data_IF_704594365328
#
_entry.id   IF_704594365328
#
_cell.length_a   1.000
_cell.length_b   1.000
_cell.length_c   1.000
_cell.angle_alpha   90.00
_cell.angle_beta   90.00
_cell.angle_gamma   90.00
#
_symmetry.space_group_name_H-M   'P 1'
#
loop_
_entity.id
_entity.type
_entity.pdbx_description
1 polymer ?
#
# COMPACT_ATOMS: atom_id res chain seq x y z
N UNK A 1 -15.09 -3.93 15.50
CA UNK A 1 -13.59 -4.36 15.07
C UNK A 1 -12.77 -3.49 14.12
N UNK A 2 -11.48 -3.52 14.53
CA UNK A 2 -10.61 -2.89 12.95
C UNK A 2 -11.22 -2.83 11.54
N UNK A 3 -11.80 -4.26 11.49
CA UNK A 3 -12.29 -4.68 9.94
C UNK A 3 -13.93 -3.53 10.11
N UNK A 4 -15.06 -3.16 11.08
CA UNK A 4 -15.84 -2.31 10.40
C UNK A 4 -15.55 -0.92 10.09
N UNK A 5 -14.58 -0.94 10.24
CA UNK A 5 -14.22 0.89 9.95
C UNK A 5 -12.78 0.85 8.61
N UNK A 6 -11.63 -0.04 8.72
CA UNK A 6 -10.75 0.23 7.76
C UNK A 6 -11.12 -1.28 6.70
N UNK A 7 -12.43 -1.55 6.35
CA UNK A 7 -12.80 -2.04 5.66
C UNK A 7 -12.69 -1.76 4.23
N UNK A 8 -13.02 -0.39 4.24
CA UNK A 8 -13.06 0.90 2.69
C UNK A 8 -11.77 1.07 2.57
N UNK A 9 -11.72 2.01 1.51
CA UNK A 9 -10.44 2.65 1.15
C UNK A 9 -9.37 2.11 0.84
N UNK A 10 -8.13 1.56 1.37
CA UNK A 10 -7.14 1.18 1.00
C UNK A 10 -7.26 -0.71 1.42
N UNK A 11 -8.35 -0.72 2.43
CA UNK A 11 -8.63 -1.91 2.67
C UNK A 11 -7.44 -3.03 3.37
N UNK A 12 -6.70 -2.57 3.74
CA UNK A 12 -5.85 -3.33 4.50
C UNK A 12 -6.29 -4.39 5.70
N UNK A 13 -7.14 -3.92 6.22
CA UNK A 13 -7.71 -4.98 7.26
C UNK A 13 -8.60 -6.08 6.31
N UNK A 14 -8.98 -5.96 5.64
CA UNK A 14 -9.30 -7.30 4.64
C UNK A 14 -8.74 -8.29 3.86
N UNK A 15 -6.95 -7.48 3.49
CA UNK A 15 -6.15 -8.15 3.25
C UNK A 15 -5.28 -8.91 4.50
N UNK A 16 -5.29 -8.39 5.51
CA UNK A 16 -4.55 -9.26 6.62
C UNK A 16 -5.26 -10.69 6.87
N UNK A 17 -6.58 -10.69 6.85
CA UNK A 17 -7.42 -11.81 6.65
C UNK A 17 -7.25 -12.36 5.76
N UNK A 18 -6.60 -12.01 4.48
CA UNK A 18 -6.74 -13.07 3.09
C UNK A 18 -7.75 -12.71 2.31
N UNK A 19 -8.38 -11.76 2.66
CA UNK A 19 -9.39 -10.98 1.96
C UNK A 19 -9.56 -10.36 1.13
N UNK A 20 -9.91 -10.22 -0.19
CA UNK A 20 -9.95 -9.70 -1.24
C UNK A 20 -11.50 -9.16 -2.34
N UNK A 21 -11.52 -7.80 -2.43
CA UNK A 21 -13.11 -7.51 -2.48
C UNK A 21 -13.23 -7.74 -3.83
N UNK A 22 -14.04 -8.40 -4.21
CA UNK A 22 -14.46 -8.88 -5.77
C UNK A 22 -15.31 -7.45 -6.30
N UNK A 23 -14.96 -7.38 -7.31
CA UNK A 23 -15.76 -6.37 -8.25
C UNK A 23 -17.26 -7.35 -8.54
N UNK A 24 -17.83 -6.17 -9.09
CA UNK A 24 -19.42 -6.34 -9.25
C UNK A 24 -19.67 -7.52 -10.25
N UNK A 25 -19.68 -8.63 -9.12
CA UNK A 25 -21.20 -9.28 -9.51
C UNK A 25 -21.32 -10.31 -8.07
N UNK A 26 -22.71 -10.36 -7.90
CA UNK A 26 -22.78 -11.47 -6.91
C UNK A 26 -22.28 -13.13 -7.41
N UNK A 27 -22.37 -13.16 -8.48
CA UNK A 27 -22.39 -13.96 -9.83
C UNK A 27 -20.82 -14.82 -9.71
N UNK A 28 -19.75 -14.11 -9.14
CA UNK A 28 -18.52 -14.29 -9.24
C UNK A 28 -18.11 -14.87 -8.05
N UNK A 29 -19.06 -15.34 -6.72
CA UNK A 29 -18.78 -16.07 -5.58
C UNK A 29 -19.32 -17.05 -5.46
N UNK A 30 -18.98 -18.02 -5.05
CA UNK A 30 -19.53 -19.54 -4.56
C UNK A 30 -21.22 -19.07 -4.23
N UNK A 31 -22.21 -20.34 -4.20
CA UNK A 31 -23.31 -19.83 -3.39
C UNK A 31 -22.84 -20.17 -2.14
N UNK A 32 -23.99 -19.72 -1.07
CA UNK A 32 -23.53 -19.85 0.57
C UNK A 32 -24.50 -20.96 0.90
N UNK A 33 -24.15 -22.15 2.36
CA UNK A 33 -24.87 -23.22 2.69
C UNK A 33 -26.24 -23.44 2.40
N UNK A 34 -27.16 -22.32 2.00
CA UNK A 34 -28.82 -22.56 1.44
C UNK A 34 -28.71 -22.78 -0.37
N UNK A 35 -27.67 -22.25 -0.94
CA UNK A 35 -27.57 -22.35 -2.38
C UNK A 35 -27.83 -21.22 -3.00
N UNK A 36 -27.85 -19.97 -2.11
CA UNK A 36 -28.00 -18.83 -2.61
C UNK A 36 -26.78 -17.82 -2.78
N UNK A 37 -26.87 -17.22 -3.94
CA UNK A 37 -25.70 -15.93 -3.74
C UNK A 37 -25.10 -15.49 -2.48
N UNK A 38 -23.95 -15.27 -2.50
CA UNK A 38 -23.50 -14.90 -1.26
C UNK A 38 -24.17 -13.46 -1.02
N UNK A 39 -24.09 -12.89 0.09
CA UNK A 39 -24.70 -11.66 0.34
C UNK A 39 -23.26 -10.68 0.21
N UNK A 40 -23.42 -9.25 0.09
CA UNK A 40 -22.24 -8.23 0.29
C UNK A 40 -21.95 -8.35 2.03
N UNK A 41 -21.18 -8.51 2.65
CA UNK A 41 -20.33 -7.85 3.92
C UNK A 41 -20.44 -6.40 3.69
N UNK A 42 -21.22 -5.81 4.35
CA UNK A 42 -21.18 -4.43 4.26
C UNK A 42 -21.17 -4.03 2.71
N UNK A 43 -20.22 -3.57 1.83
CA UNK A 43 -20.60 -3.18 0.64
C UNK A 43 -20.09 -4.12 -0.79
N UNK A 44 -19.16 -5.07 -0.23
CA UNK A 44 -18.51 -5.62 -1.40
C UNK A 44 -18.86 -7.56 -0.60
N UNK A 45 -18.24 -8.50 -2.01
CA UNK A 45 -18.17 -9.48 -1.64
C UNK A 45 -16.62 -9.61 -1.41
N UNK A 46 -16.41 -11.00 -0.86
CA UNK A 46 -15.37 -11.21 -0.87
C UNK A 46 -14.70 -12.65 -1.58
N UNK A 47 -13.69 -12.45 -1.88
CA UNK A 47 -12.39 -13.91 -2.36
C UNK A 47 -11.32 -14.37 -1.16
N UNK A 48 -11.34 -15.41 -0.95
CA UNK A 48 -9.77 -15.81 -0.25
C UNK A 48 -8.77 -15.85 -1.28
N UNK A 49 -8.09 -15.27 -0.68
CA UNK A 49 -6.45 -15.28 -1.80
C UNK A 49 -5.59 -16.22 -0.45
N UNK A 50 -4.96 -15.11 0.24
CA UNK A 50 -3.86 -15.69 1.56
C UNK A 50 -3.47 -14.82 2.68
N UNK A 51 -3.68 -15.27 3.68
CA UNK A 51 -3.59 -14.39 5.02
C UNK A 51 -2.42 -14.40 5.12
N UNK A 52 -2.19 -13.09 5.86
CA UNK A 52 -0.59 -12.60 6.26
C UNK A 52 -0.08 -13.77 7.15
N UNK A 53 1.28 -14.09 7.21
CA UNK A 53 1.66 -15.08 8.54
C UNK A 53 1.08 -14.30 10.06
N UNK A 54 1.46 -13.11 10.14
CA UNK A 54 0.96 -12.22 11.75
C UNK A 54 -0.33 -13.00 11.83
N UNK A 55 -1.43 -12.83 11.28
CA UNK A 55 -2.99 -13.91 11.31
C UNK A 55 -2.80 -14.60 11.60
N UNK A 56 -2.10 -15.24 10.71
CA UNK A 56 -2.11 -17.17 11.02
C UNK A 56 -1.56 -17.33 12.19
N UNK A 57 -0.41 -16.83 12.74
CA UNK A 57 0.22 -16.51 14.06
C UNK A 57 -0.67 -16.09 15.29
N UNK A 58 -1.65 -15.78 14.91
CA UNK A 58 -3.33 -15.51 15.94
C UNK A 58 -2.84 -13.39 16.42
N UNK A 59 -2.01 -12.71 15.79
CA UNK A 59 -1.75 -11.33 16.13
C UNK A 59 -2.88 -10.44 15.32
N UNK A 60 -3.06 -9.57 16.08
CA UNK A 60 -4.16 -8.52 15.44
C UNK A 60 -3.26 -7.07 15.36
N UNK A 61 -4.36 -6.20 15.01
CA UNK A 61 -3.68 -4.42 14.54
C UNK A 61 -2.99 -3.98 15.57
N UNK A 62 -3.35 -4.39 16.74
CA UNK A 62 -2.47 -3.35 17.94
C UNK A 62 -1.37 -3.73 18.49
N UNK A 63 -1.18 -5.25 17.97
CA UNK A 63 0.19 -5.91 18.25
C UNK A 63 1.13 -5.47 17.56
N UNK A 64 1.01 -4.59 16.07
CA UNK A 64 2.13 -3.65 15.46
C UNK A 64 1.92 -2.25 16.10
N UNK A 65 0.38 -1.42 15.71
CA UNK A 65 0.16 -0.43 15.84
C UNK A 65 0.37 -0.11 17.07
N UNK A 66 0.82 1.22 17.59
CA UNK A 66 0.08 1.54 18.70
C UNK A 66 0.11 2.92 19.27
N UNK A 67 -0.48 2.87 20.78
CA UNK A 67 -1.60 3.71 20.80
C UNK A 67 -1.16 5.25 20.04
N UNK A 68 0.21 5.69 19.88
CA UNK A 68 0.77 6.91 18.86
C UNK A 68 0.01 7.07 17.80
N UNK A 69 0.40 5.52 16.78
CA UNK A 69 -0.27 5.76 15.72
C UNK A 69 -2.07 5.41 15.44
N UNK A 70 -2.28 5.14 16.38
CA UNK A 70 -4.18 5.01 16.46
C UNK A 70 -4.81 6.26 17.16
N UNK A 71 -4.26 6.75 18.66
CA UNK A 71 -4.67 7.91 18.77
C UNK A 71 -4.33 9.03 18.85
N UNK A 72 -3.33 9.06 18.14
CA UNK A 72 -2.09 9.96 17.88
C UNK A 72 -1.58 10.45 18.62
N UNK A 73 -0.18 11.55 18.47
CA UNK A 73 0.86 11.66 19.27
C UNK A 73 0.90 13.36 19.50
N UNK A 74 -0.24 13.87 19.69
CA UNK A 74 -0.86 14.90 19.80
C UNK A 74 -0.13 16.28 18.46
N UNK A 75 0.53 15.59 17.51
CA UNK A 75 1.06 16.23 16.00
C UNK A 75 0.04 15.64 15.45
N UNK A 76 -0.02 16.45 13.91
CA UNK A 76 -0.85 16.73 12.74
C UNK A 76 0.04 15.71 11.91
N UNK A 77 -0.17 14.68 11.84
CA UNK A 77 0.90 13.51 10.71
C UNK A 77 -0.28 14.23 8.94
N UNK A 78 0.33 14.79 8.21
CA UNK A 78 -0.33 14.99 6.99
C UNK A 78 -0.84 13.66 5.94
N UNK A 79 -0.32 12.26 6.06
CA UNK A 79 -0.60 11.39 5.91
C UNK A 79 -0.57 10.11 6.49
N UNK A 80 -1.46 9.29 6.61
CA UNK A 80 -1.80 8.04 7.23
C UNK A 80 -0.11 7.47 7.43
N UNK A 81 0.80 7.34 6.76
CA UNK A 81 2.31 6.60 7.11
C UNK A 81 3.29 7.84 8.22
N UNK A 82 3.18 8.75 7.61
CA UNK A 82 3.80 9.17 8.80
C UNK A 82 3.38 9.45 10.60
N UNK A 83 2.12 8.58 10.30
CA UNK A 83 1.73 8.66 12.28
C UNK A 83 2.19 6.85 12.01
N UNK A 84 2.42 6.02 11.30
CA UNK A 84 2.97 4.53 11.81
C UNK A 84 4.77 4.55 12.20
N UNK A 85 4.60 4.34 13.23
CA UNK A 85 6.27 3.86 13.61
C UNK A 85 7.03 2.71 13.21
N UNK A 86 6.18 1.67 13.67
CA UNK A 86 6.75 0.02 13.73
C UNK A 86 7.19 -0.68 12.19
N UNK A 87 7.96 -1.04 12.31
CA UNK A 87 8.89 -1.19 11.32
C UNK A 87 9.30 -2.79 11.27
N UNK A 88 9.29 -3.54 10.19
CA UNK A 88 10.07 -5.17 10.45
C UNK A 88 11.30 -5.12 11.46
N UNK A 89 12.34 -4.21 11.14
CA UNK A 89 13.33 -4.61 11.72
C UNK A 89 13.21 -4.00 13.06
N UNK A 90 12.39 -3.91 13.80
CA UNK A 90 11.80 -3.21 15.30
C UNK A 90 11.79 -4.61 15.88
N UNK A 91 11.64 -5.67 15.66
CA UNK A 91 10.70 -6.87 16.12
C UNK A 91 12.10 -8.19 15.42
N UNK A 92 12.51 -8.11 14.15
CA UNK A 92 13.20 -9.14 13.67
C UNK A 92 14.37 -8.63 13.18
N UNK A 93 14.99 -7.40 13.10
CA UNK A 93 16.16 -6.90 12.75
C UNK A 93 16.41 -7.39 11.75
N UNK A 94 17.86 -7.35 11.81
CA UNK A 94 18.56 -7.71 10.24
C UNK A 94 19.71 -8.70 10.26
N UNK A 95 20.02 -9.63 9.18
CA UNK A 95 21.51 -10.69 9.22
C UNK A 95 22.26 -9.96 9.97
N UNK A 96 22.43 -9.27 10.10
CA UNK A 96 23.64 -8.47 11.06
C UNK A 96 23.46 -7.89 12.00
N UNK A 97 22.13 -7.40 12.53
CA UNK A 97 22.02 -6.60 13.91
C UNK A 97 20.93 -6.88 14.28
N UNK A 98 20.63 -7.28 15.90
CA UNK A 98 19.48 -7.57 16.37
C UNK A 98 18.75 -6.08 16.56
N UNK A 99 17.04 -6.33 16.65
CA UNK A 99 16.54 -5.37 17.09
C UNK A 99 17.12 -3.82 17.64
N UNK A 100 17.39 -4.45 18.82
CA UNK A 100 18.49 -3.28 19.59
C UNK A 100 19.54 -2.87 19.22
N UNK A 101 19.87 -3.06 18.29
CA UNK A 101 21.53 -2.88 18.20
C UNK A 101 21.30 -1.63 16.69
N UNK A 102 20.00 -1.85 15.99
CA UNK A 102 19.84 -0.42 15.14
C UNK A 102 19.42 0.64 15.86
N UNK A 103 20.05 1.77 15.13
CA UNK A 103 20.03 2.97 15.10
C UNK A 103 18.53 3.48 15.47
N UNK A 104 17.80 4.43 15.71
CA UNK A 104 16.97 5.01 15.24
C UNK A 104 16.69 5.73 13.75
N UNK A 105 15.03 5.22 13.65
CA UNK A 105 15.22 5.64 12.13
C UNK A 105 15.21 4.28 11.20
N UNK A 106 15.90 3.40 11.29
CA UNK A 106 16.02 2.23 10.30
C UNK A 106 14.69 2.10 10.31
N UNK A 107 14.06 1.55 8.83
CA UNK A 107 13.01 2.02 8.15
C UNK A 107 12.44 2.91 7.96
N UNK A 108 12.35 3.73 9.71
CA UNK A 108 11.53 5.07 9.02
C UNK A 108 11.96 5.91 8.96
N UNK A 109 12.20 6.34 7.41
CA UNK A 109 13.61 7.17 7.11
C UNK A 109 12.59 8.45 6.82
N UNK A 110 11.22 8.73 6.86
CA UNK A 110 10.66 10.36 6.33
C UNK A 110 11.70 11.09 7.08
N UNK A 111 12.27 11.27 7.72
CA UNK A 111 13.30 12.16 8.43
C UNK A 111 14.05 12.78 7.56
N UNK A 112 14.02 14.43 7.76
CA UNK A 112 15.34 14.66 6.98
C UNK A 112 16.27 15.36 7.85
N UNK A 113 16.44 14.45 7.96
CA UNK A 113 18.08 14.37 8.68
C UNK A 113 19.00 16.41 8.48
N UNK A 114 18.72 16.93 6.91
CA UNK A 114 19.20 17.80 6.52
C UNK A 114 18.99 18.88 7.05
N UNK A 115 17.88 18.90 7.76
CA UNK A 115 17.19 20.31 8.21
C UNK A 115 17.17 20.06 10.07
N UNK A 116 18.17 19.29 10.33
CA UNK A 116 18.19 19.56 11.78
C UNK A 116 19.71 19.63 11.91
N UNK A 117 19.60 20.23 13.17
CA UNK A 117 21.07 20.78 13.95
C UNK A 117 22.12 20.22 13.92
N UNK A 118 23.22 20.19 13.77
CA UNK A 118 24.15 19.21 13.78
C UNK A 118 24.38 18.70 15.49
N UNK A 119 24.33 20.38 16.39
CA UNK A 119 24.46 20.24 17.63
C UNK A 119 23.25 19.45 18.40
N UNK A 120 21.60 19.61 17.51
CA UNK A 120 20.81 18.86 18.09
C UNK A 120 20.83 17.09 19.00
N UNK A 121 20.51 16.78 19.98
CA UNK A 121 20.94 16.00 20.76
C UNK A 121 20.74 14.19 19.91
N UNK A 122 19.32 14.55 19.14
CA UNK A 122 18.78 13.95 18.21
C UNK A 122 19.81 13.25 16.96
N UNK A 123 20.90 14.28 16.90
CA UNK A 123 21.58 13.31 15.83
C UNK A 123 22.75 12.60 16.44
N UNK A 124 23.11 12.80 17.58
CA UNK A 124 23.92 11.33 18.32
C UNK A 124 23.21 10.12 18.62
N UNK A 125 21.70 10.29 18.60
CA UNK A 125 20.82 9.22 19.16
C UNK A 125 20.46 8.47 17.29
N UNK A 126 20.73 9.13 16.52
CA UNK A 126 20.26 8.12 15.35
C UNK A 126 21.49 7.88 14.64
N UNK A 127 22.69 7.64 15.63
CA UNK A 127 24.03 7.08 15.50
C UNK A 127 24.22 5.95 16.29
N UNK A 128 23.27 5.96 17.27
CA UNK A 128 23.62 5.22 18.79
C UNK A 128 22.59 3.73 18.09
N UNK A 129 23.46 2.58 18.51
CA UNK A 129 21.61 1.46 19.13
C UNK A 129 20.61 2.48 19.58
N UNK A 130 19.36 2.17 19.51
CA UNK A 130 18.57 2.05 19.85
C UNK A 130 18.01 1.57 21.79
N UNK A 131 18.14 0.46 21.84
CA UNK A 131 18.48 -0.47 22.69
C UNK A 131 17.49 -0.86 23.11
N UNK A 132 16.92 -1.09 23.83
CA UNK A 132 15.84 -1.65 25.19
C UNK A 132 14.98 -0.48 25.94
N UNK A 133 13.46 -0.15 26.27
CA UNK A 133 13.16 0.19 27.07
C UNK A 133 12.87 -0.13 28.77
N UNK A 134 13.19 0.27 30.25
CA UNK A 134 12.98 -0.25 31.11
C UNK A 134 11.55 0.18 31.71
N UNK A 135 10.81 0.46 30.84
CA UNK A 135 9.45 1.16 31.58
C UNK A 135 8.64 1.30 29.76
N UNK A 136 7.34 0.86 29.75
CA UNK A 136 6.27 0.83 28.55
C UNK A 136 5.92 2.40 28.72
N UNK A 137 5.16 2.86 27.56
CA UNK A 137 4.79 4.12 27.80
C UNK A 137 3.64 4.75 29.00
N UNK A 138 3.71 5.46 29.26
CA UNK A 138 2.87 6.08 30.31
C UNK A 138 1.06 5.79 30.39
N UNK A 139 1.04 5.63 28.83
CA UNK A 139 -0.36 5.43 28.07
C UNK A 139 -0.75 4.37 28.32
N UNK A 140 0.48 3.38 28.25
CA UNK A 140 0.36 2.00 28.28
C UNK A 140 0.55 1.35 29.85
N UNK A 141 1.04 2.24 30.67
CA UNK A 141 0.61 1.77 32.08
C UNK A 141 -0.29 2.02 32.75
N UNK A 142 -1.12 3.00 31.89
CA UNK A 142 -2.53 3.54 32.53
C UNK A 142 -3.78 2.23 31.55
N UNK A 143 -3.42 2.20 30.23
CA UNK A 143 -4.49 1.57 29.59
C UNK A 143 -4.75 -0.34 28.97
N UNK A 144 -3.63 -0.29 29.31
CA UNK A 144 -2.90 -1.62 28.55
C UNK A 144 -2.75 -2.90 29.41
N UNK A 145 -2.38 -4.05 29.71
CA UNK A 145 -2.25 -5.14 30.09
C UNK A 145 -0.28 -4.56 29.99
N UNK A 146 0.04 -4.59 31.18
CA UNK A 146 1.36 -4.42 31.90
C UNK A 146 2.49 -5.84 31.42
N UNK A 147 3.39 -6.01 30.36
CA UNK A 147 3.81 -7.31 30.95
C UNK A 147 5.13 -7.18 31.72
N UNK A 148 6.13 -8.33 31.90
CA UNK A 148 7.08 -8.39 32.33
C UNK A 148 8.10 -7.91 31.52
N UNK A 149 9.15 -6.65 31.86
CA UNK A 149 9.96 -6.20 31.28
C UNK A 149 11.11 -7.30 30.48
N UNK A 150 11.28 -8.39 31.35
CA UNK A 150 12.46 -9.08 31.71
C UNK A 150 13.69 -8.20 31.22
N UNK A 151 14.33 -8.60 30.13
CA UNK A 151 15.81 -7.80 29.54
C UNK A 151 15.39 -6.37 29.46
N UNK A 152 13.99 -5.86 29.14
CA UNK A 152 13.44 -4.77 28.76
C UNK A 152 12.80 -4.62 27.54
N UNK A 153 11.39 -3.65 26.93
CA UNK A 153 11.27 -3.82 26.13
C UNK A 153 11.81 -3.33 25.17
N UNK A 154 10.87 -3.71 23.37
CA UNK A 154 12.08 -3.24 22.37
C UNK A 154 11.05 -1.97 22.14
N UNK A 155 11.99 -1.50 20.90
CA UNK A 155 12.22 0.15 21.01
C UNK A 155 11.50 -0.16 19.62
N UNK A 156 10.64 0.80 18.90
CA UNK A 156 9.84 1.23 17.33
C UNK A 156 11.21 2.00 16.97
N UNK A 157 11.44 2.12 15.92
CA UNK A 157 11.93 2.98 15.13
C UNK A 157 12.20 4.48 15.33
N UNK A 158 11.48 5.24 15.69
CA UNK A 158 10.95 6.02 16.66
C UNK A 158 11.14 6.05 18.44
N UNK A 159 12.33 5.17 18.98
CA UNK A 159 12.15 5.32 20.24
C UNK A 159 11.20 5.24 20.98
N UNK A 160 10.18 4.60 20.72
CA UNK A 160 8.83 4.34 21.63
C UNK A 160 8.89 3.30 21.82
N UNK A 161 8.92 2.36 23.05
CA UNK A 161 8.35 0.81 23.92
C UNK A 161 7.10 0.45 23.00
N UNK A 162 6.92 -0.73 22.16
CA UNK A 162 5.84 -1.44 22.41
C UNK A 162 5.17 -1.68 22.98
N UNK A 163 5.72 -2.02 24.66
CA UNK A 163 4.40 -1.98 25.92
C UNK A 163 4.66 -3.66 25.72
N UNK A 164 3.87 -4.54 24.87
CA UNK A 164 4.05 -5.78 24.16
C UNK A 164 4.88 -6.84 23.97
N UNK A 165 6.02 -5.84 23.43
CA UNK A 165 7.16 -7.29 23.12
C UNK A 165 8.33 -6.46 23.76
N UNK A 166 9.17 -7.56 24.31
CA UNK A 166 10.04 -8.02 25.29
C UNK A 166 11.57 -8.43 25.08
N UNK A 167 12.83 -8.06 25.44
CA UNK A 167 13.70 -9.06 25.08
C UNK A 167 13.77 -9.84 26.35
N UNK A 168 13.84 -11.30 26.01
CA UNK A 168 14.63 -12.55 27.11
C UNK A 168 15.68 -13.06 26.68
N UNK A 169 16.70 -12.93 27.32
CA UNK A 169 18.08 -13.39 26.81
C UNK A 169 18.28 -13.07 25.87
N UNK A 170 18.30 -14.22 24.62
CA UNK A 170 18.49 -13.78 22.70
C UNK A 170 17.06 -13.83 22.19
N UNK A 171 15.86 -14.25 22.70
CA UNK A 171 14.57 -13.86 22.42
C UNK A 171 13.75 -12.50 22.28
N UNK A 172 12.95 -12.57 21.37
CA UNK A 172 12.33 -11.74 20.90
C UNK A 172 10.73 -12.31 21.48
N UNK A 173 9.94 -11.99 22.52
CA UNK A 173 8.64 -12.46 22.19
C UNK A 173 7.71 -11.17 22.45
N UNK A 174 6.83 -11.70 21.70
CA UNK A 174 5.72 -10.82 21.48
C UNK A 174 4.11 -11.68 22.41
N UNK A 175 3.60 -10.66 23.09
CA UNK A 175 2.10 -10.75 23.32
C UNK A 175 1.52 -10.78 23.22
N UNK A 176 0.83 -11.44 22.33
CA UNK A 176 -0.86 -10.91 21.71
C UNK A 176 -1.33 -10.26 21.98
N UNK A 177 -2.34 -9.27 22.23
CA UNK A 177 -3.92 -9.07 22.34
C UNK A 177 -5.12 -10.41 22.40
N UNK A 178 -4.27 -11.23 21.66
CA UNK A 178 -5.38 -12.39 21.44
C UNK A 178 -5.20 -13.18 22.80
N UNK A 179 -4.20 -13.09 23.61
CA UNK A 179 -3.99 -13.48 24.54
C UNK A 179 -1.98 -14.90 24.23
N UNK A 180 -2.08 -14.95 23.06
CA UNK A 180 -1.10 -15.80 22.41
C UNK A 180 0.50 -15.49 22.81
N UNK A 181 1.20 -15.95 23.34
CA UNK A 181 2.56 -15.19 23.54
C UNK A 181 3.53 -16.17 22.17
N UNK A 182 3.76 -15.24 21.87
CA UNK A 182 4.75 -15.84 20.54
C UNK A 182 6.41 -15.08 20.68
N UNK A 183 7.19 -16.19 19.73
CA UNK A 183 8.90 -16.35 19.70
C UNK A 183 8.84 -15.53 18.43
N UNK A 184 9.56 -14.26 18.05
CA UNK A 184 10.05 -13.99 17.04
C UNK A 184 11.23 -14.20 16.66
N UNK A 185 10.92 -14.96 14.89
CA UNK A 185 11.91 -15.02 14.04
C UNK A 185 13.25 -14.02 13.90
N UNK A 186 14.52 -14.10 14.64
CA UNK A 186 15.06 -12.90 14.55
C UNK A 186 16.34 -13.39 13.51
N UNK A 187 17.11 -12.56 12.53
CA UNK A 187 17.09 -12.74 11.49
C UNK A 187 18.85 -12.89 11.71
N UNK A 188 19.56 -12.17 12.42
CA UNK A 188 20.72 -12.02 13.07
C UNK A 188 20.91 -13.89 13.38
N UNK A 189 19.69 -14.23 14.20
CA UNK A 189 19.83 -15.93 14.56
C UNK A 189 20.17 -16.74 13.47
N UNK A 190 18.78 -16.54 12.19
CA UNK A 190 19.09 -17.07 11.02
C UNK A 190 20.13 -17.22 10.67
N UNK A 191 20.89 -16.36 10.29
CA UNK A 191 21.90 -15.96 9.60
C UNK A 191 23.33 -17.14 10.15
N UNK A 192 23.68 -16.41 11.79
CA UNK A 192 24.30 -16.93 12.53
C UNK A 192 24.58 -18.25 12.46
N UNK A 193 23.50 -19.06 12.67
CA UNK A 193 23.14 -20.43 13.40
C UNK A 193 22.54 -21.58 11.98
N UNK A 194 22.58 -20.28 10.29
CA UNK A 194 22.24 -21.42 9.38
C UNK A 194 21.34 -21.85 9.31
N UNK A 195 20.41 -21.22 9.81
CA UNK A 195 18.65 -22.03 9.91
C UNK A 195 17.36 -21.18 8.73
N UNK A 196 18.12 -21.14 7.72
CA UNK A 196 17.58 -20.68 6.67
C UNK A 196 17.17 -21.77 6.05
N UNK A 197 15.53 -21.54 6.37
CA UNK A 197 14.48 -22.29 5.42
C UNK A 197 14.48 -22.68 3.83
N UNK A 198 14.76 -21.51 3.22
CA UNK A 198 14.99 -20.89 2.01
C UNK A 198 16.19 -20.36 1.51
N UNK A 199 16.87 -21.10 0.75
CA UNK A 199 18.01 -20.82 0.61
C UNK A 199 17.92 -19.50 -0.58
N UNK A 200 16.89 -19.20 -1.18
CA UNK A 200 16.60 -18.04 -1.97
C UNK A 200 16.26 -16.76 -0.88
N UNK A 201 15.93 -17.16 -0.03
CA UNK A 201 15.62 -15.72 1.38
C UNK A 201 16.81 -15.15 1.71
N UNK A 202 17.99 -16.45 2.14
CA UNK A 202 19.58 -15.93 2.18
C UNK A 202 20.24 -15.34 1.16
N UNK A 203 19.97 -15.79 -0.19
CA UNK A 203 20.43 -15.37 -1.24
C UNK A 203 19.98 -13.94 -1.35
N UNK A 204 19.16 -13.24 -1.27
CA UNK A 204 18.18 -12.28 -1.51
C UNK A 204 18.52 -11.45 -0.36
N UNK A 205 18.58 -11.38 0.97
CA UNK A 205 18.92 -11.23 1.99
C UNK A 205 20.74 -11.06 2.27
N UNK A 206 21.21 -11.33 2.08
CA UNK A 206 23.24 -11.65 2.52
C UNK A 206 23.66 -11.94 1.13
N UNK A 207 23.25 -12.28 -0.02
CA UNK A 207 23.87 -12.56 -1.36
C UNK A 207 23.69 -11.26 -2.19
N UNK A 208 22.46 -10.32 -1.94
CA UNK A 208 22.32 -8.92 -2.73
C UNK A 208 21.54 -7.80 -1.42
N UNK A 209 22.16 -8.05 -0.57
CA UNK A 209 22.36 -7.32 0.49
C UNK A 209 21.47 -5.52 0.55
N UNK A 210 22.04 -5.03 0.00
CA UNK A 210 21.65 -3.93 -1.41
C UNK A 210 19.72 -4.13 -1.38
N UNK A 211 19.01 -4.95 -1.27
CA UNK A 211 17.32 -5.22 -0.85
C UNK A 211 17.56 -4.50 0.26
N UNK A 212 18.02 -4.87 1.66
CA UNK A 212 17.94 -4.59 2.45
C UNK A 212 17.97 -2.90 2.67
N UNK A 213 19.30 -2.27 2.06
CA UNK A 213 19.72 -1.05 2.03
C UNK A 213 18.47 -0.22 1.22
N UNK A 214 17.89 -0.84 0.41
CA UNK A 214 16.87 0.08 -0.57
C UNK A 214 15.27 -0.61 -0.78
N UNK A 215 14.60 -1.46 -0.09
CA UNK A 215 13.69 -2.04 -0.36
C UNK A 215 12.65 -2.09 1.10
N UNK A 216 11.82 -1.81 0.82
CA UNK A 216 10.95 -2.38 1.84
C UNK A 216 10.93 -3.56 1.85
N UNK A 217 10.76 -4.67 3.45
CA UNK A 217 10.35 -6.09 3.41
C UNK A 217 9.43 -6.68 2.99
N UNK A 218 8.01 -5.63 2.85
CA UNK A 218 6.71 -6.09 2.38
C UNK A 218 7.08 -5.89 0.91
N UNK A 219 8.12 -5.18 -0.19
CA UNK A 219 7.93 -5.37 -1.20
C UNK A 219 8.30 -6.65 -1.99
N UNK A 220 9.16 -7.40 -0.82
CA UNK A 220 9.37 -9.08 -1.42
C UNK A 220 8.09 -10.20 -0.39
N UNK A 221 7.74 -9.77 1.02
CA UNK A 221 6.97 -10.36 1.64
C UNK A 221 5.76 -10.45 1.69
N UNK A 222 5.42 -8.94 0.99
CA UNK A 222 3.55 -9.20 0.95
C UNK A 222 3.05 -9.59 -0.63
N UNK A 223 2.87 -10.93 -0.97
CA UNK A 223 2.76 -11.50 -2.15
C UNK A 223 1.61 -11.60 -2.95
N UNK A 224 1.00 -10.83 -2.65
CA UNK A 224 -0.39 -10.18 -3.58
C UNK A 224 -0.59 -8.82 -2.69
N UNK A 225 -1.47 -7.61 -4.31
CA UNK A 225 -1.46 -6.40 -3.42
C UNK A 225 -2.57 -6.30 -4.20
N UNK A 226 -3.92 -5.82 -3.17
CA UNK A 226 -5.37 -5.24 -3.81
C UNK A 226 -5.29 -4.13 -4.77
N UNK A 227 -5.62 -3.89 -5.90
CA UNK A 227 -5.58 -2.62 -6.47
C UNK A 227 -6.91 -2.48 -7.28
N UNK A 228 -7.57 -1.50 -6.87
CA UNK A 228 -8.89 -0.98 -6.98
C UNK A 228 -9.08 0.24 -8.29
N UNK A 229 -9.27 -0.59 -9.85
CA UNK A 229 -8.87 0.35 -11.18
C UNK A 229 -9.56 1.00 -11.97
N UNK A 230 -9.49 2.37 -11.80
CA UNK A 230 -10.81 3.34 -12.88
C UNK A 230 -11.59 3.30 -12.19
N UNK A 231 -12.29 3.70 -11.26
CA UNK A 231 -13.08 4.37 -10.18
C UNK A 231 -14.29 5.18 -11.15
N UNK A 232 -14.84 4.70 -11.72
CA UNK A 232 -15.91 5.24 -12.58
C UNK A 232 -17.09 6.15 -11.70
N UNK A 233 -17.77 7.12 -11.53
CA UNK A 233 -18.44 8.25 -11.58
C UNK A 233 -19.21 8.95 -11.83
N UNK A 234 -20.55 9.07 -11.83
CA UNK A 234 -21.69 10.32 -12.72
C UNK A 234 -21.95 10.98 -11.24
N UNK A 235 -21.75 12.59 -11.87
CA UNK A 235 -22.43 13.72 -11.06
C UNK A 235 -23.28 14.14 -12.05
N UNK A 236 -24.61 13.83 -11.42
CA UNK A 236 -25.57 14.67 -12.32
C UNK A 236 -26.35 15.93 -12.02
N UNK A 237 -26.64 16.69 -12.21
CA UNK A 237 -27.17 18.30 -12.01
C UNK A 237 -28.55 18.30 -12.02
N UNK A 238 -29.03 17.39 -12.85
CA UNK A 238 -30.35 17.39 -13.91
C UNK A 238 -31.51 17.12 -12.86
N UNK A 239 -31.43 15.82 -12.21
CA UNK A 239 -32.35 15.30 -11.28
C UNK A 239 -32.50 15.89 -9.82
N UNK A 240 -32.09 16.92 -9.48
CA UNK A 240 -31.88 17.87 -8.48
C UNK A 240 -31.38 17.19 -6.96
N UNK A 241 -30.48 16.49 -7.53
CA UNK A 241 -30.34 15.58 -6.16
C UNK A 241 -28.91 16.36 -5.75
N UNK A 242 -29.24 16.05 -4.01
CA UNK A 242 -27.73 16.78 -3.38
C UNK A 242 -27.22 16.03 -2.86
N UNK A 243 -25.66 16.54 -2.26
CA UNK A 243 -24.84 15.37 -1.48
C UNK A 243 -24.59 16.76 0.04
N UNK A 244 -23.86 15.92 0.63
CA UNK A 244 -23.46 16.75 1.78
C UNK A 244 -22.16 17.49 0.81
N UNK A 245 -21.82 18.67 1.48
CA UNK A 245 -20.64 19.61 1.44
C UNK A 245 -19.95 19.45 2.80
N UNK A 246 -19.04 18.27 2.47
CA UNK A 246 -18.51 17.90 3.53
C UNK A 246 -17.21 19.28 3.95
N UNK A 247 -16.37 19.79 2.76
CA UNK A 247 -15.69 21.22 3.30
C UNK A 247 -16.63 22.40 3.11
N UNK A 248 -17.31 22.52 3.29
CA UNK A 248 -18.36 24.14 3.80
C UNK A 248 -18.55 23.57 5.01
N UNK A 249 -19.56 22.41 5.43
CA UNK A 249 -20.33 22.21 6.48
C UNK A 249 -19.20 22.20 7.56
N UNK A 250 -17.51 21.90 7.45
CA UNK A 250 -16.62 22.19 8.57
C UNK A 250 -15.77 23.27 8.57
N UNK A 251 -16.19 23.84 7.65
CA UNK A 251 -15.31 25.17 7.20
C UNK A 251 -16.45 26.53 8.22
N UNK A 252 -17.59 25.86 8.28
CA UNK A 252 -18.98 26.96 9.18
C UNK A 252 -19.21 26.84 10.13
N UNK A 253 -18.48 27.67 11.05
CA UNK A 253 -18.77 27.55 12.43
C UNK A 253 -19.92 28.66 13.03
N UNK A 254 -20.31 27.59 13.94
CA UNK A 254 -21.47 28.20 14.89
C UNK A 254 -21.39 29.39 16.09
N UNK A 255 -21.95 29.90 16.47
CA UNK A 255 -21.82 30.92 17.56
C UNK A 255 -21.54 30.20 19.04
N UNK A 256 -21.77 29.09 18.87
CA UNK A 256 -21.16 28.39 20.06
C UNK A 256 -19.62 27.90 19.89
N UNK A 257 -19.14 27.99 18.52
CA UNK A 257 -17.92 27.65 18.10
C UNK A 257 -17.85 26.51 17.57
N UNK A 258 -18.94 25.24 17.62
CA UNK A 258 -18.97 23.87 16.90
C UNK A 258 -19.36 24.19 15.56
N UNK A 259 -18.54 23.63 14.51
CA UNK A 259 -18.68 23.24 12.73
C UNK A 259 -20.39 22.95 13.09
N UNK A 260 -20.56 23.05 11.42
CA UNK A 260 -22.57 22.93 11.31
C UNK A 260 -22.64 21.73 11.22
N UNK A 261 -21.44 20.75 11.09
CA UNK A 261 -21.95 19.18 10.91
C UNK A 261 -21.52 18.66 12.37
N UNK A 262 -21.43 19.14 13.34
CA UNK A 262 -21.02 19.05 14.75
C UNK A 262 -22.15 17.79 15.49
N UNK A 263 -23.10 18.02 15.20
CA UNK A 263 -25.02 18.04 15.38
C UNK A 263 -25.12 16.38 14.96
N UNK A 264 -24.29 16.33 13.62
CA UNK A 264 -24.44 14.60 12.56
C UNK A 264 -25.88 15.37 11.83
N UNK A 265 -26.24 16.41 11.91
CA UNK A 265 -27.57 16.14 11.21
C UNK A 265 -27.83 17.70 10.53
N UNK A 266 -27.04 19.04 10.41
CA UNK A 266 -26.78 20.24 9.99
C UNK A 266 -26.18 20.43 8.91
N UNK A 267 -25.63 19.58 8.49
CA UNK A 267 -25.06 19.72 7.04
C UNK A 267 -25.28 20.50 5.89
N UNK A 268 -23.93 20.98 5.51
CA UNK A 268 -24.39 22.11 4.69
C UNK A 268 -24.54 21.20 3.48
N UNK A 269 -25.74 21.67 2.25
CA UNK A 269 -25.70 20.67 1.24
C UNK A 269 -25.39 21.71 -0.60
N UNK A 270 -24.96 20.22 -1.19
CA UNK A 270 -24.54 21.12 -2.31
C UNK A 270 -25.04 20.36 -3.53
N UNK A 271 -25.57 21.10 -4.16
CA UNK A 271 -26.41 20.72 -5.92
C UNK A 271 -25.58 19.53 -6.24
N UNK A 272 -25.77 18.15 -7.68
CA UNK A 272 -24.88 17.81 -8.07
C UNK A 272 -24.60 16.16 -6.98
N UNK A 273 -25.23 14.98 -6.81
CA UNK A 273 -24.66 13.99 -5.99
C UNK A 273 -23.59 13.04 -6.99
N UNK A 274 -22.73 12.49 -6.45
CA UNK A 274 -22.53 10.52 -7.53
C UNK A 274 -23.40 10.12 -7.07
N UNK A 275 -24.36 9.96 -8.42
CA UNK A 275 -25.60 8.96 -8.39
C UNK A 275 -24.96 8.05 -8.35
N UNK A 276 -24.17 7.19 -8.92
CA UNK A 276 -23.44 5.89 -9.49
C UNK A 276 -22.37 5.98 -9.66
N UNK A 277 -21.27 4.62 -9.10
CA UNK A 277 -19.61 5.14 -9.26
C UNK A 277 -19.14 3.30 -9.02
N UNK A 278 -18.44 2.96 -9.60
CA UNK A 278 -17.63 1.42 -9.23
C UNK A 278 -16.24 1.15 -9.91
N UNK A 279 -15.68 0.36 -9.79
CA UNK A 279 -14.40 0.56 -10.22
C UNK A 279 -14.65 -0.58 -11.96
N UNK A 280 -13.27 -0.47 -12.62
CA UNK A 280 -13.42 -0.60 -13.70
C UNK A 280 -13.14 -2.27 -13.81
N UNK A 281 -12.44 -2.36 -12.62
CA UNK A 281 -11.86 -3.60 -12.49
C UNK A 281 -10.99 -4.08 -10.80
N UNK A 282 -11.08 -5.22 -10.20
CA UNK A 282 -10.07 -5.36 -8.93
C UNK A 282 -9.40 -6.30 -9.91
N UNK A 283 -7.79 -6.12 -9.19
CA UNK A 283 -6.72 -7.12 -9.43
C UNK A 283 -6.10 -7.31 -7.78
N UNK A 284 -5.73 -8.13 -8.23
CA UNK A 284 -4.56 -8.89 -6.44
C UNK A 284 -3.49 -9.13 -6.93
N UNK A 285 -2.46 -9.43 -8.29
CA UNK A 285 -1.44 -10.03 -8.90
C UNK A 285 -0.28 -8.99 -8.77
N UNK A 286 0.82 -9.50 -8.92
CA UNK A 286 2.22 -9.12 -8.99
C UNK A 286 1.89 -7.69 -8.77
N UNK A 287 1.64 -6.42 -8.24
CA UNK A 287 1.80 -5.30 -8.20
C UNK A 287 2.58 -4.28 -8.68
N UNK A 288 2.84 -2.62 -9.05
CA UNK A 288 3.92 -2.32 -9.47
C UNK A 288 4.62 -1.84 -8.47
N UNK A 289 5.88 -1.83 -8.89
CA UNK A 289 7.20 -1.03 -7.85
C UNK A 289 7.43 0.82 -7.98
N UNK A 290 7.19 0.97 -7.12
CA UNK A 290 7.77 2.52 -7.07
C UNK A 290 8.44 2.65 -5.38
N UNK A 291 8.85 4.35 -5.30
CA UNK A 291 9.53 4.31 -4.19
C UNK A 291 8.42 5.31 -3.10
N UNK A 292 8.32 4.92 -2.00
CA UNK A 292 7.61 5.51 -1.18
C UNK A 292 8.09 6.70 -0.24
N UNK A 293 7.22 6.98 0.68
CA UNK A 293 8.21 8.45 1.56
C UNK A 293 8.88 7.90 2.23
N UNK A 294 10.15 7.28 2.78
CA UNK A 294 10.92 6.45 3.22
C UNK A 294 12.35 6.51 1.97
N UNK A 295 11.84 7.15 0.83
CA UNK A 295 12.80 6.72 -0.19
C UNK A 295 13.42 5.00 -0.66
N UNK A 296 11.86 3.88 -0.03
CA UNK A 296 12.40 2.69 -0.14
C UNK A 296 11.20 2.42 -1.26
N UNK A 297 12.09 1.23 -2.24
CA UNK A 297 11.22 0.35 -2.73
C UNK A 297 9.44 -0.19 -2.28
N UNK A 298 8.53 -0.26 -3.03
CA UNK A 298 7.85 -0.54 -2.20
C UNK A 298 6.84 -1.05 -3.61
N UNK A 299 5.60 -1.70 -3.08
CA UNK A 299 4.32 -1.90 -3.83
C UNK A 299 3.87 -0.98 -3.97
N UNK A 300 2.99 -0.66 -5.25
CA UNK A 300 2.42 0.39 -5.34
C UNK A 300 0.80 0.09 -5.84
N UNK A 301 0.20 0.19 -5.55
CA UNK A 301 -1.79 0.19 -5.74
C UNK A 301 -2.53 0.98 -6.60
N UNK A 302 -3.07 0.77 -7.19
CA UNK A 302 -4.30 1.48 -7.03
C UNK A 302 -5.59 1.52 -6.00
N UNK A 303 -6.06 2.46 -6.05
CA UNK A 303 -7.04 2.80 -5.34
C UNK A 303 -8.77 3.43 -5.17
N UNK A 304 -8.16 5.05 -5.79
CA UNK A 304 -9.49 5.34 -6.50
C UNK A 304 -8.86 6.41 -7.70
N UNK A 305 -8.54 5.49 -8.80
CA UNK A 305 -8.24 6.41 -10.04
C UNK A 305 -9.29 6.88 -11.33
N UNK A 306 -9.76 7.92 -10.73
CA UNK A 306 -11.08 8.80 -10.73
C UNK A 306 -11.29 8.46 -12.72
N UNK A 307 -12.76 8.42 -13.16
CA UNK A 307 -13.14 8.66 -14.28
C UNK A 307 -14.02 9.43 -14.59
N UNK A 308 -14.82 10.38 -14.36
CA UNK A 308 -15.79 11.06 -13.92
C UNK A 308 -16.56 11.81 -15.42
N UNK A 309 -17.63 11.50 -14.90
CA UNK A 309 -19.01 12.01 -15.71
C UNK A 309 -19.70 13.08 -15.04
N UNK A 310 -19.96 13.96 -15.87
CA UNK A 310 -20.70 15.29 -15.55
C UNK A 310 -22.05 15.69 -16.86
N UNK A 311 -23.44 15.45 -15.83
CA UNK A 311 -24.55 15.65 -16.35
C UNK A 311 -25.19 17.69 -15.95
N UNK A 312 -25.21 18.30 -17.22
CA UNK A 312 -24.93 19.90 -16.40
C UNK A 312 -27.01 19.70 -15.75
N UNK A 313 -27.55 20.90 -15.60
CA UNK A 313 -28.74 21.03 -15.29
C UNK A 313 -29.53 21.14 -16.10
N UNK A 314 -29.40 21.08 -17.56
CA UNK A 314 -30.44 20.77 -18.57
C UNK A 314 -30.64 19.42 -18.86
N UNK A 315 -29.92 18.26 -18.31
CA UNK A 315 -29.66 17.04 -18.61
C UNK A 315 -28.48 16.63 -19.52
N UNK A 316 -28.15 17.46 -19.73
CA UNK A 316 -26.76 17.03 -21.14
C UNK A 316 -25.35 17.06 -20.68
N UNK A 317 -24.81 15.90 -21.39
CA UNK A 317 -23.62 15.04 -20.75
C UNK A 317 -22.36 16.47 -21.30
N UNK A 318 -21.80 17.07 -20.52
CA UNK A 318 -20.68 17.73 -20.82
C UNK A 318 -19.44 17.53 -20.40
N UNK A 319 -19.12 16.76 -19.40
CA UNK A 319 -18.18 15.86 -19.66
C UNK A 319 -18.33 13.90 -19.36
N UNK A 320 -17.65 13.63 -20.45
CA UNK A 320 -18.19 11.64 -20.29
C UNK A 320 -16.64 11.43 -20.41
N UNK A 321 -16.55 10.36 -19.26
CA UNK A 321 -15.49 9.28 -19.07
C UNK A 321 -14.10 10.05 -18.98
N UNK A 322 -14.00 11.27 -18.53
CA UNK A 322 -12.94 12.13 -18.05
C UNK A 322 -11.77 11.89 -17.18
N UNK A 323 -10.76 11.47 -17.49
CA UNK A 323 -9.44 11.32 -16.75
C UNK A 323 -8.85 13.06 -16.21
N UNK A 324 -9.42 13.59 -15.46
CA UNK A 324 -8.25 14.99 -14.97
C UNK A 324 -6.69 14.97 -15.25
N UNK A 325 -6.18 15.87 -16.13
CA UNK A 325 -5.03 16.26 -16.31
C UNK A 325 -4.58 17.53 -15.45
N UNK A 326 -3.13 17.63 -14.89
CA UNK A 326 -2.41 18.74 -14.37
C UNK A 326 -2.14 19.74 -15.19
N UNK A 327 -2.89 20.96 -14.93
CA UNK A 327 -2.33 22.19 -16.14
C UNK A 327 -0.97 22.29 -16.73
N UNK A 328 -0.58 22.50 -15.17
CA UNK A 328 1.25 22.61 -15.54
C UNK A 328 2.17 22.24 -16.68
N UNK A 329 1.69 20.86 -16.55
CA UNK A 329 2.71 19.23 -17.33
C UNK A 329 1.73 18.39 -18.00
N UNK A 330 0.70 18.37 -17.98
CA UNK A 330 -0.04 16.73 -18.78
C UNK A 330 -0.18 15.86 -17.84
N UNK A 331 0.08 15.46 -17.24
CA UNK A 331 0.57 14.51 -16.40
C UNK A 331 -1.27 14.45 -15.75
N UNK A 332 -1.66 12.44 -15.65
CA UNK A 332 -2.40 12.34 -15.08
C UNK A 332 -2.67 12.65 -13.46
N UNK A 333 -3.91 13.14 -13.13
CA UNK A 333 -4.27 13.29 -12.14
C UNK A 333 -4.88 12.01 -11.25
N UNK A 334 -4.64 10.82 -11.71
CA UNK A 334 -4.96 9.58 -10.97
C UNK A 334 -3.13 9.01 -10.78
N UNK A 335 -3.76 8.43 -9.65
CA UNK A 335 -2.23 7.84 -9.33
C UNK A 335 -2.30 6.31 -8.47
N UNK A 336 -0.90 6.20 -8.83
CA UNK A 336 -0.25 4.76 -8.21
C UNK A 336 0.35 4.65 -6.83
N UNK A 337 -0.58 4.65 -5.87
CA UNK A 337 0.08 4.18 -3.80
C UNK A 337 0.99 3.46 -3.14
N UNK A 338 1.66 4.13 -2.75
CA UNK A 338 3.06 3.29 -1.86
C UNK A 338 2.13 2.66 -0.83
N UNK A 339 1.75 1.69 -1.02
CA UNK A 339 1.20 0.70 0.42
C UNK A 339 1.83 -0.02 0.98
N UNK A 340 1.95 -0.98 1.96
CA UNK A 340 1.97 -1.96 2.55
C UNK A 340 0.63 -2.93 2.77
N UNK A 341 0.52 -3.81 1.79
CA UNK A 341 -0.59 -4.10 0.98
C UNK A 341 -1.01 -5.51 2.69
N UNK A 342 -0.60 -5.58 3.52
CA UNK A 342 -0.56 -6.52 4.79
C UNK A 342 -0.75 -8.03 4.26
N UNK A 343 -0.46 -8.29 3.39
CA UNK A 343 -0.46 -9.79 3.18
C UNK A 343 1.20 -10.55 2.71
N UNK A 344 1.78 -10.34 4.06
CA UNK A 344 3.16 -10.90 4.19
C UNK A 344 3.28 -12.18 4.38
N UNK A 345 3.98 -12.99 3.96
CA UNK A 345 4.32 -14.65 3.87
C UNK A 345 5.49 -15.11 4.41
N UNK A 346 5.30 -16.26 4.65
CA UNK A 346 6.90 -16.78 4.74
C UNK A 346 7.71 -17.39 3.92
N UNK A 347 7.12 -17.32 2.53
CA UNK A 347 7.34 -17.32 1.04
C UNK A 347 7.20 -16.21 0.69
N UNK A 348 8.35 -15.47 0.04
CA UNK A 348 8.78 -13.80 -0.53
C UNK A 348 8.22 -14.20 -2.58
N UNK A 349 8.01 -13.41 -3.37
CA UNK A 349 8.12 -13.70 -4.26
C UNK A 349 9.05 -13.80 -4.77
N UNK A 350 8.83 -14.45 -6.02
CA UNK A 350 9.89 -15.10 -6.80
C UNK A 350 10.41 -14.17 -7.19
N UNK A 351 12.20 -13.86 -7.93
CA UNK A 351 12.80 -12.93 -8.40
C UNK A 351 12.40 -12.37 -9.38
N UNK A 352 11.92 -13.37 -10.31
CA UNK A 352 11.22 -12.36 -11.69
C UNK A 352 10.05 -12.08 -11.77
N UNK A 353 9.55 -11.86 -10.40
CA UNK A 353 8.10 -10.77 -10.57
C UNK A 353 8.61 -9.74 -10.36
N UNK A 354 9.82 -9.00 -10.26
CA UNK A 354 10.48 -7.81 -10.13
C UNK A 354 11.88 -7.64 -11.24
N UNK A 355 12.48 -8.41 -11.25
CA UNK A 355 13.71 -8.89 -11.90
C UNK A 355 13.00 -9.23 -13.41
N UNK A 356 13.00 -8.72 -14.76
CA UNK A 356 12.61 -8.63 -16.35
C UNK A 356 11.57 -8.48 -16.13
N UNK A 357 10.84 -7.65 -15.21
CA UNK A 357 9.13 -7.79 -15.30
C UNK A 357 9.27 -6.42 -15.81
N UNK A 358 8.49 -6.21 -16.93
CA UNK A 358 8.04 -4.70 -17.33
C UNK A 358 6.94 -4.02 -16.32
N UNK A 359 6.03 -4.84 -16.30
CA UNK A 359 4.62 -4.52 -15.77
C UNK A 359 5.54 -3.95 -14.26
N UNK A 360 5.86 -4.66 -13.61
CA UNK A 360 6.43 -4.10 -11.71
C UNK A 360 7.43 -3.05 -12.27
N UNK A 361 8.28 -2.84 -13.25
CA UNK A 361 8.99 -1.79 -13.44
C UNK A 361 8.01 -0.65 -13.74
N UNK A 362 6.58 -0.48 -14.00
CA UNK A 362 6.05 0.84 -14.21
C UNK A 362 5.12 0.14 -15.70
N UNK A 363 5.76 -0.17 -16.34
CA UNK A 363 5.56 0.25 -18.27
C UNK A 363 4.26 -0.52 -18.43
N UNK A 364 3.41 -0.89 -17.58
CA UNK A 364 1.81 -1.30 -17.82
C UNK A 364 1.95 -2.84 -17.93
N UNK A 365 1.02 -3.47 -18.30
CA UNK A 365 1.17 -4.70 -18.81
C UNK A 365 1.39 -5.24 -20.39
N UNK A 366 2.20 -5.74 -20.32
CA UNK A 366 2.68 -6.32 -21.74
C UNK A 366 3.42 -5.30 -22.57
N UNK A 367 4.22 -4.21 -21.38
CA UNK A 367 4.55 -2.93 -22.08
C UNK A 367 3.69 -2.09 -22.14
N UNK A 368 2.32 -2.22 -21.52
CA UNK A 368 1.46 -1.54 -22.14
C UNK A 368 0.56 -1.57 -23.84
N UNK A 369 0.94 -2.62 -24.10
CA UNK A 369 -0.03 -3.15 -25.60
C UNK A 369 -1.36 -3.56 -24.81
N UNK A 370 -1.68 -3.84 -23.55
CA UNK A 370 -2.78 -4.79 -23.30
C UNK A 370 -3.56 -3.64 -22.91
N UNK A 371 -4.63 -3.11 -23.66
CA UNK A 371 -5.59 -2.15 -23.34
C UNK A 371 -5.07 -0.72 -24.35
N UNK A 372 -4.39 -0.25 -24.96
CA UNK A 372 -3.30 0.36 -25.36
C UNK A 372 -4.00 1.69 -25.36
N UNK A 373 -5.07 1.64 -25.96
CA UNK A 373 -6.11 3.13 -26.68
C UNK A 373 -7.61 2.78 -25.86
N UNK A 374 -7.27 3.05 -25.09
CA UNK A 374 -8.85 3.66 -24.01
C UNK A 374 -9.59 4.52 -24.39
N UNK A 375 -8.96 5.73 -25.03
CA UNK A 375 -9.42 7.20 -25.66
C UNK A 375 -10.21 6.32 -27.02
N UNK A 376 -10.00 5.11 -27.44
CA UNK A 376 -11.24 4.86 -28.46
C UNK A 376 -12.08 3.86 -28.25
N UNK A 377 -13.17 4.12 -28.91
CA UNK A 377 -14.81 2.94 -28.20
C UNK A 377 -14.71 2.37 -28.88
N UNK A 378 -14.83 1.19 -28.14
CA UNK A 378 -15.23 -0.17 -28.54
C UNK A 378 -16.57 -0.66 -28.91
N UNK A 379 -16.63 -1.47 -30.07
CA UNK A 379 -17.70 -1.87 -30.74
C UNK A 379 -17.74 -3.15 -30.47
N UNK A 380 -18.70 -4.09 -30.39
CA UNK A 380 -19.32 -5.18 -31.05
C UNK A 380 -19.42 -6.07 -31.62
N UNK A 381 -18.25 -6.19 -32.57
CA UNK A 381 -18.60 -6.42 -34.10
C UNK A 381 -17.49 -7.47 -34.90
N UNK A 382 -17.58 -8.18 -35.91
CA UNK A 382 -16.05 -8.80 -36.27
C UNK A 382 -16.04 -7.74 -37.78
N UNK A 383 -15.43 -6.85 -37.76
CA UNK A 383 -14.44 -6.22 -38.65
C UNK A 383 -14.36 -7.44 -40.19
N UNK A 384 -14.83 -6.54 -41.10
CA UNK A 384 -14.76 -6.63 -43.03
C UNK A 384 -13.31 -6.16 -42.99
N UNK A 385 -13.09 -7.18 -44.72
CA UNK A 385 -11.62 -6.38 -45.33
C UNK A 385 -11.50 -5.04 -44.84
N UNK A 386 -12.41 -3.93 -45.24
CA UNK A 386 -12.44 -2.45 -45.21
C UNK A 386 -12.44 -2.05 -43.86
N UNK A 387 -12.28 -2.97 -42.65
CA UNK A 387 -12.05 -2.50 -41.20
C UNK A 387 -13.69 -2.24 -40.83
N UNK A 388 -14.52 -1.91 -41.55
CA UNK A 388 -16.05 -1.93 -41.15
C UNK A 388 -17.33 -2.88 -40.60
N UNK A 389 -18.04 -2.92 -39.53
CA UNK A 389 -18.73 -4.12 -38.87
C UNK A 389 -19.52 -4.18 -39.88
N UNK A 390 -19.13 -6.30 -39.96
CA UNK A 390 -19.94 -6.65 -40.99
C UNK A 390 -21.52 -6.51 -40.45
N UNK A 391 -21.66 -6.95 -39.10
CA UNK A 391 -23.09 -6.45 -39.09
C UNK A 391 -23.69 -5.12 -38.67
N UNK A 392 -24.63 -4.09 -39.64
CA UNK A 392 -25.32 -3.28 -39.04
C UNK A 392 -26.17 -3.32 -38.11
N UNK A 393 -26.55 -4.29 -37.66
CA UNK A 393 -27.02 -4.81 -36.28
C UNK A 393 -26.61 -4.52 -34.99
N UNK A 394 -25.41 -4.97 -35.04
CA UNK A 394 -24.73 -4.76 -33.31
C UNK A 394 -23.75 -3.54 -33.34
N UNK A 395 -24.09 -2.36 -33.67
CA UNK A 395 -23.01 -1.28 -34.09
C UNK A 395 -22.63 -0.11 -32.63
N UNK A 396 -23.90 -0.55 -31.71
CA UNK A 396 -23.50 0.24 -30.44
C UNK A 396 -22.16 -0.20 -29.80
N UNK A 397 -21.98 0.69 -29.24
CA UNK A 397 -20.54 1.11 -28.47
C UNK A 397 -20.78 0.39 -27.33
N UNK A 398 -19.86 -0.68 -27.03
CA UNK A 398 -19.71 -1.52 -25.84
C UNK A 398 -19.02 -0.72 -24.31
N UNK A 399 -18.28 -0.18 -25.53
CA UNK A 399 -16.72 0.64 -24.08
C UNK A 399 -16.75 1.99 -24.82
N UNK A 400 -17.23 2.95 -24.22
CA UNK A 400 -17.36 4.35 -24.50
C UNK A 400 -15.57 4.95 -24.21
N UNK A 401 -15.31 5.57 -25.20
CA UNK A 401 -13.48 5.94 -24.82
C UNK A 401 -13.73 6.94 -23.42
N UNK A 402 -12.10 6.84 -22.96
CA UNK A 402 -12.04 7.28 -21.54
C UNK A 402 -10.99 8.20 -22.10
N UNK A 403 -11.46 9.36 -21.86
CA UNK A 403 -10.85 11.11 -22.46
C UNK A 403 -9.69 11.44 -21.68
N UNK A 404 -8.50 11.48 -22.42
CA UNK A 404 -6.81 11.63 -21.63
C UNK A 404 -6.27 10.44 -20.89
N UNK A 405 -7.16 9.15 -20.83
CA UNK A 405 -6.13 7.80 -20.37
C UNK A 405 -5.55 7.96 -21.78
N UNK A 406 -4.27 7.85 -21.92
CA UNK A 406 -3.26 7.84 -22.74
C UNK A 406 -2.45 6.73 -22.22
N UNK A 407 -2.47 6.10 -21.17
CA UNK A 407 -1.59 5.07 -20.44
C UNK A 407 -1.96 3.39 -20.69
N UNK A 408 -2.38 3.50 -22.21
CA UNK A 408 -3.41 2.31 -22.20
C UNK A 408 -4.33 1.78 -20.84
N UNK A 409 -3.44 1.45 -19.86
CA UNK A 409 -4.02 0.91 -18.45
C UNK A 409 -4.07 1.97 -17.35
N UNK A 410 -4.53 1.95 -16.30
CA UNK A 410 -4.72 2.15 -15.39
C UNK A 410 -3.57 1.88 -14.46
N UNK A 411 -2.50 1.23 -14.55
CA UNK A 411 -0.95 0.50 -13.88
C UNK A 411 -0.50 1.69 -14.79
N UNK A 412 0.16 1.81 -16.02
CA UNK A 412 0.84 2.30 -16.36
C UNK A 412 1.42 3.83 -15.92
N UNK A 413 2.67 3.93 -14.96
CA UNK A 413 3.38 4.73 -14.55
C UNK A 413 4.52 5.50 -15.56
N UNK A 414 4.72 4.48 -16.38
CA UNK A 414 6.04 4.95 -17.41
C UNK A 414 5.68 4.82 -18.51
N UNK A 415 5.51 5.74 -19.57
CA UNK A 415 5.61 5.38 -21.33
C UNK A 415 7.31 4.27 -21.34
N UNK A 416 7.01 4.24 -22.98
CA UNK A 416 8.21 3.42 -23.06
C UNK A 416 9.36 3.82 -23.14
N UNK A 417 9.90 5.57 -23.11
CA UNK A 417 10.76 5.97 -23.39
C UNK A 417 11.14 6.34 -21.69
N UNK A 418 10.60 5.75 -20.73
CA UNK A 418 10.70 6.05 -19.22
C UNK A 418 10.63 7.13 -18.47
N UNK A 419 9.46 8.07 -19.09
CA UNK A 419 8.93 9.48 -18.98
C UNK A 419 7.80 9.10 -18.03
N UNK A 420 7.85 9.92 -16.68
CA UNK A 420 6.26 9.39 -15.73
C UNK A 420 5.26 9.89 -16.82
N UNK A 421 3.90 9.38 -16.60
CA UNK A 421 2.92 9.91 -17.00
C UNK A 421 1.58 9.79 -16.05
N UNK A 422 2.01 9.24 -14.88
CA UNK A 422 0.62 9.23 -13.94
C UNK A 422 1.67 9.72 -12.82
N UNK A 423 0.53 10.27 -11.51
CA UNK A 423 1.09 10.40 -10.37
C UNK A 423 1.39 9.26 -9.52
N UNK A 424 2.58 8.81 -8.83
CA UNK A 424 2.88 7.73 -7.53
C UNK A 424 3.02 8.26 -6.29
N UNK A 425 1.87 8.47 -5.20
CA UNK A 425 1.93 9.06 -3.93
C UNK A 425 2.56 10.56 -3.90
N UNK A 426 1.53 11.14 -4.65
CA UNK A 426 1.74 13.11 -4.86
C UNK A 426 1.82 13.59 -3.26
N UNK A 427 1.49 12.80 -1.95
CA UNK A 427 1.73 13.14 -0.93
C UNK A 427 2.97 13.36 -0.03
N UNK A 428 4.08 13.03 -0.56
CA UNK A 428 5.67 13.02 -0.58
C UNK A 428 6.19 13.07 -1.52
N UNK A 429 6.98 14.55 -1.51
CA UNK A 429 8.06 14.88 -2.50
C UNK A 429 9.20 13.73 -3.02
N UNK A 430 9.70 12.76 -1.87
CA UNK A 430 10.56 11.31 -2.61
C UNK A 430 9.76 10.57 -3.21
N UNK A 431 7.92 10.34 -3.17
CA UNK A 431 7.37 9.48 -3.50
C UNK A 431 7.23 9.68 -5.14
N UNK A 432 7.63 8.38 -6.40
CA UNK A 432 8.20 8.16 -7.45
C UNK A 432 8.34 7.16 -8.37
N UNK A 433 8.17 7.08 -9.13
CA UNK A 433 8.58 5.43 -10.19
C UNK A 433 10.20 5.02 -9.98
N UNK A 434 10.02 3.96 -10.04
CA UNK A 434 11.68 3.50 -10.03
C UNK A 434 12.85 4.46 -11.26
N UNK A 435 13.42 4.64 -10.78
CA UNK A 435 14.52 5.55 -11.46
C UNK A 435 15.28 4.88 -12.30
N UNK A 436 15.80 5.22 -13.53
CA UNK A 436 16.60 4.99 -14.91
C UNK A 436 17.43 3.67 -14.15
N UNK A 437 17.94 3.61 -13.16
CA UNK A 437 19.17 3.19 -12.92
C UNK A 437 18.82 2.04 -11.98
N UNK A 438 17.71 2.12 -11.24
CA UNK A 438 16.79 1.16 -10.51
C UNK A 438 15.89 -0.25 -11.62
N UNK A 439 16.01 0.49 -12.77
CA UNK A 439 15.42 -0.25 -13.86
C UNK A 439 16.27 -1.02 -14.95
N UNK A 440 17.51 -0.64 -15.25
CA UNK A 440 18.23 -0.90 -15.75
C UNK A 440 19.22 -2.41 -14.70
N UNK A 441 19.13 -2.07 -12.92
CA UNK A 441 19.33 -2.56 -12.93
C UNK A 441 18.54 -3.81 -12.87
N UNK A 442 17.33 -3.73 -12.30
CA UNK A 442 16.17 -4.76 -12.77
C UNK A 442 16.28 -5.55 -14.04
N UNK A 443 16.76 -4.78 -14.93
CA UNK A 443 16.96 -5.79 -16.42
C UNK A 443 18.01 -6.52 -16.83
N UNK A 444 19.18 -6.34 -15.33
CA UNK A 444 20.14 -7.25 -15.35
C UNK A 444 20.33 -8.89 -15.64
N UNK A 445 20.04 -9.44 -16.55
CA UNK A 445 20.00 -11.09 -16.89
C UNK A 445 21.12 -11.99 -15.96
N UNK A 446 22.13 -11.48 -15.31
CA UNK A 446 23.07 -11.86 -14.52
C UNK A 446 22.75 -11.69 -13.02
N UNK A 447 21.96 -11.19 -13.06
CA UNK A 447 21.15 -10.63 -11.14
C UNK A 447 21.14 -11.70 -10.67
N UNK A 448 21.19 -12.83 -10.86
CA UNK A 448 21.51 -14.33 -9.89
C UNK A 448 22.90 -14.46 -9.41
N UNK A 449 23.79 -14.49 -10.71
CA UNK A 449 24.67 -15.20 -10.48
C UNK A 449 25.62 -14.07 -9.59
N UNK A 450 25.44 -12.76 -9.82
CA UNK A 450 25.78 -11.98 -8.83
C UNK A 450 25.80 -11.93 -7.70
N UNK A 451 24.47 -12.31 -6.61
CA UNK A 451 23.85 -12.36 -5.72
C UNK A 451 25.20 -14.00 -4.88
N UNK A 452 25.03 -14.94 -6.01
CA UNK A 452 25.57 -15.89 -5.37
C UNK A 452 27.00 -15.85 -5.57
N UNK A 453 27.88 -14.73 -6.30
CA UNK A 453 29.20 -14.85 -5.70
C UNK A 453 29.17 -13.76 -4.84
N UNK A 454 28.78 -13.14 -4.95
CA UNK A 454 28.58 -11.95 -3.36
C UNK A 454 28.92 -12.94 -2.49
N UNK A 455 27.39 -13.89 -1.93
CA UNK A 455 27.40 -14.80 -0.99
C UNK A 455 28.30 -15.83 -0.82
N UNK A 456 29.18 -15.76 -1.83
CA UNK A 456 30.31 -16.97 -1.72
C UNK A 456 31.29 -16.24 -1.27
N UNK A 457 31.51 -14.66 -1.56
CA UNK A 457 32.41 -13.73 -1.01
C UNK A 457 32.57 -13.32 0.78
N UNK A 458 31.55 -13.46 1.06
CA UNK A 458 30.80 -13.11 2.14
C UNK A 458 31.55 -14.04 3.45
N UNK A 459 31.05 -15.72 2.88
CA UNK A 459 31.46 -16.75 3.65
C UNK A 459 32.86 -16.95 3.68
N UNK A 460 33.91 -16.31 2.98
CA UNK A 460 35.19 -16.84 3.24
C UNK A 460 35.50 -15.30 3.93
N UNK A 461 34.83 -14.29 4.17
CA UNK A 461 35.76 -13.38 4.81
C UNK A 461 35.40 -13.63 6.88
N UNK A 462 34.50 -14.28 6.63
CA UNK A 462 33.47 -14.87 7.84
C UNK A 462 34.72 -16.20 8.31
N UNK A 463 35.02 -16.68 7.74
CA UNK A 463 36.36 -18.01 8.22
C UNK A 463 37.89 -16.94 8.25
#
# INVERSE_FOLDING_TARGET
TCNVCHSSGRRVSLSYQGLFAADRSESYTPFDAAGNLQQPSSTYLYKHIKADVHYDAGMVCQDCHTSADMHGNGNIGTVALANVEPECQDCHGTPTQYPWELPLGVGDEILDKSKIDSDNPLMAMLQKARGLSEKSMTVTQAYATTYDKKDGYLLSSRGNPFGNVVKDGNQVILHSATGKTLTVPILKDIEKNNLWKNPEGRLAMVGAAKHLETMECYACHATWAPSYLGYTYKIDYSDGNEMVDWIESSAKVNPDGTTADADGKSFVMQQGAPTQGDYSHARWEEPVLGINAEGRVTPLVGVIQTTGTVINEQGEVVLLNNVAKRETDGMLTIDMQPLNPHTTTLAARACNECHLNTKTMGYGMSSGEVGADPQTPVYLGIKGKDGQPISKQNTSTQIEAIKNLNTGDYMTILDQDGNQVMEVGPHFERSKPLSKQQRDSLKDEDYMEKAKAALRASLKESR
#
